data_IF_265624636204
#
_entry.id   IF_265624636204
#
_cell.length_a   1.000
_cell.length_b   1.000
_cell.length_c   1.000
_cell.angle_alpha   90.00
_cell.angle_beta   90.00
_cell.angle_gamma   90.00
#
_symmetry.space_group_name_H-M   'P 1'
#
loop_
_entity.id
_entity.type
_entity.pdbx_description
1 polymer ?
#
# COMPACT_ATOMS: atom_id res chain seq x y z
N UNK A 1 6.70 6.23 45.42
CA UNK A 1 6.46 6.07 44.43
C UNK A 1 5.78 6.75 43.64
N UNK A 2 6.02 7.13 42.18
CA UNK A 2 5.19 7.77 41.37
C UNK A 2 4.06 7.24 41.03
N UNK A 3 2.82 7.12 41.58
CA UNK A 3 2.00 5.88 40.78
C UNK A 3 1.66 6.07 38.95
N UNK A 4 2.32 6.55 38.18
CA UNK A 4 3.39 6.33 36.63
C UNK A 4 3.78 5.45 36.66
N UNK A 5 4.60 4.97 37.70
CA UNK A 5 5.88 4.24 37.71
C UNK A 5 5.15 2.79 37.70
N UNK A 6 3.69 2.47 38.02
CA UNK A 6 3.01 1.42 37.86
C UNK A 6 2.15 1.28 37.13
N UNK A 7 2.10 1.67 35.84
CA UNK A 7 1.51 1.35 34.50
C UNK A 7 2.93 0.72 33.62
N UNK A 8 3.47 -0.01 33.85
CA UNK A 8 4.54 -1.18 33.21
C UNK A 8 4.45 -0.40 31.62
N UNK A 9 5.30 0.20 31.33
CA UNK A 9 5.68 0.73 29.67
C UNK A 9 7.06 -0.49 29.46
N UNK A 10 7.82 -1.63 30.46
CA UNK A 10 8.90 -1.98 29.83
C UNK A 10 8.53 -2.77 28.61
N UNK A 11 9.27 -2.84 27.88
CA UNK A 11 9.28 -3.04 26.32
C UNK A 11 10.61 -2.68 25.26
N UNK A 12 11.43 -3.26 24.33
CA UNK A 12 11.80 -2.72 23.56
C UNK A 12 11.78 -2.36 22.91
N UNK A 13 12.15 -1.12 21.98
CA UNK A 13 11.59 -0.52 20.67
C UNK A 13 12.84 -0.19 19.96
N UNK A 14 12.86 -0.10 18.82
CA UNK A 14 13.96 0.43 17.80
C UNK A 14 13.09 1.25 16.79
N UNK A 15 13.07 2.29 16.54
CA UNK A 15 12.37 2.98 15.56
C UNK A 15 13.48 3.63 14.22
N UNK A 16 12.87 3.45 13.11
CA UNK A 16 13.70 4.15 12.16
C UNK A 16 12.54 5.31 11.90
N UNK A 17 13.37 6.98 11.66
CA UNK A 17 12.79 7.74 10.60
C UNK A 17 13.58 7.81 9.39
N UNK A 18 12.29 8.25 8.08
CA UNK A 18 13.26 8.27 6.98
C UNK A 18 12.33 9.36 6.07
N UNK A 19 13.16 10.19 5.65
CA UNK A 19 12.25 10.98 4.35
C UNK A 19 13.29 11.42 3.13
N UNK A 20 12.49 11.67 2.06
CA UNK A 20 13.40 11.94 0.90
C UNK A 20 12.33 12.93 -0.26
N UNK A 21 12.98 13.22 -0.87
CA UNK A 21 12.31 14.73 -1.75
C UNK A 21 11.60 14.52 -2.96
N UNK A 22 11.93 13.35 -3.28
CA UNK A 22 11.17 12.67 -4.41
C UNK A 22 9.43 12.68 -4.40
N UNK A 23 8.75 13.16 -3.30
CA UNK A 23 7.54 13.00 -3.37
C UNK A 23 7.50 14.15 -2.42
N UNK A 24 6.09 15.18 -2.72
CA UNK A 24 5.43 16.19 -2.09
C UNK A 24 5.39 15.93 -0.03
N UNK A 25 4.80 14.68 -0.01
CA UNK A 25 4.48 14.20 1.26
C UNK A 25 5.68 13.91 1.44
N UNK A 26 7.34 13.77 1.40
CA UNK A 26 8.52 13.36 1.82
C UNK A 26 8.73 12.15 1.97
N UNK A 27 7.87 11.42 1.02
CA UNK A 27 7.68 9.77 0.97
C UNK A 27 8.27 8.84 0.25
N UNK A 28 8.48 7.52 0.19
CA UNK A 28 8.92 7.17 -1.19
C UNK A 28 8.38 7.24 -2.23
N UNK A 29 8.50 7.20 -3.63
CA UNK A 29 7.37 7.05 -4.26
C UNK A 29 6.78 6.06 -4.71
N UNK A 30 7.29 5.05 -4.68
CA UNK A 30 6.60 3.45 -4.89
C UNK A 30 5.56 3.31 -3.80
N UNK A 31 5.76 3.74 -2.97
CA UNK A 31 4.75 3.86 -1.31
C UNK A 31 4.13 4.19 -1.50
N UNK A 32 3.96 6.50 -2.08
CA UNK A 32 2.68 7.03 -2.28
C UNK A 32 2.06 6.56 -3.54
N UNK A 33 2.49 6.02 -4.73
CA UNK A 33 1.71 5.64 -5.59
C UNK A 33 1.01 4.40 -5.22
N UNK A 34 1.48 3.66 -4.83
CA UNK A 34 0.46 2.34 -4.28
C UNK A 34 -0.31 2.69 -3.49
N UNK A 35 -0.17 3.97 -2.65
CA UNK A 35 -1.15 4.06 -1.66
C UNK A 35 -2.49 4.93 -2.54
N UNK A 36 -1.73 5.84 -3.01
CA UNK A 36 -3.27 6.16 -4.27
C UNK A 36 -3.18 5.53 -5.01
N UNK A 37 -2.85 4.19 -5.73
CA UNK A 37 -3.67 3.77 -6.27
C UNK A 37 -4.72 3.00 -5.12
N UNK A 38 -4.56 2.43 -4.43
CA UNK A 38 -5.15 2.08 -3.09
C UNK A 38 -6.76 3.05 -3.04
N UNK A 39 -6.01 4.47 -2.95
CA UNK A 39 -6.96 5.00 -2.50
C UNK A 39 -8.41 5.45 -3.73
N UNK A 40 -7.52 5.66 -5.36
CA UNK A 40 -8.46 5.12 -6.09
C UNK A 40 -9.55 4.42 -6.67
N UNK A 41 -9.16 3.01 -6.17
CA UNK A 41 -10.26 2.65 -5.81
C UNK A 41 -10.94 1.88 -5.38
N UNK A 42 -10.63 2.47 -4.18
CA UNK A 42 -11.90 2.57 -2.91
C UNK A 42 -13.08 3.68 -3.22
N UNK A 43 -12.26 5.04 -3.74
CA UNK A 43 -13.22 6.00 -4.59
C UNK A 43 -14.11 5.23 -5.21
N UNK A 44 -13.53 4.54 -6.50
CA UNK A 44 -14.01 4.30 -7.43
C UNK A 44 -15.28 3.45 -7.54
N UNK A 45 -14.97 2.29 -6.22
CA UNK A 45 -15.84 1.30 -5.79
C UNK A 45 -17.15 2.02 -4.91
N UNK A 46 -16.40 2.76 -3.91
CA UNK A 46 -17.57 3.98 -3.46
C UNK A 46 -18.73 4.30 -4.22
N UNK A 47 -18.22 5.05 -4.82
CA UNK A 47 -18.64 6.29 -5.58
C UNK A 47 -19.54 5.41 -6.98
N UNK A 48 -19.33 3.89 -7.04
CA UNK A 48 -20.22 3.09 -7.21
C UNK A 48 -20.26 3.50 -9.38
N UNK A 49 -18.68 3.98 -9.61
CA UNK A 49 -18.37 3.96 -10.85
C UNK A 49 -17.77 2.91 -11.76
N UNK A 50 -16.87 2.00 -10.74
CA UNK A 50 -17.12 0.48 -10.73
C UNK A 50 -17.99 -0.46 -10.13
N UNK A 51 -18.90 -0.95 -10.50
CA UNK A 51 -19.73 -1.48 -9.46
C UNK A 51 -19.61 -3.00 -8.89
N UNK A 52 -18.33 -3.64 -9.92
CA UNK A 52 -18.16 -4.45 -9.53
C UNK A 52 -17.22 -4.97 -8.82
N UNK A 53 -16.21 -3.81 -8.25
CA UNK A 53 -15.14 -3.84 -7.31
C UNK A 53 -15.49 -3.95 -5.68
N UNK A 54 -15.45 -4.63 -5.06
CA UNK A 54 -14.97 -5.16 -4.05
C UNK A 54 -13.72 -4.75 -3.00
N UNK A 55 -14.06 -4.82 -1.55
CA UNK A 55 -13.16 -4.20 -0.27
C UNK A 55 -11.82 -4.53 -0.92
N UNK A 56 -11.48 -5.64 -0.10
CA UNK A 56 -10.04 -6.57 -0.87
C UNK A 56 -9.84 -6.13 -2.30
N UNK A 57 -8.47 -5.41 -1.62
CA UNK A 57 -7.24 -5.01 -2.79
C UNK A 57 -5.77 -4.81 -2.43
N UNK A 58 -4.90 -4.81 -3.32
CA UNK A 58 -3.08 -5.40 -3.22
C UNK A 58 -2.85 -4.18 -4.13
N UNK A 59 -1.85 -3.18 -4.30
CA UNK A 59 -0.90 -2.82 -5.17
C UNK A 59 0.43 -2.98 -4.85
N UNK A 60 1.26 -3.21 -5.42
CA UNK A 60 2.96 -3.14 -5.48
C UNK A 60 2.86 -2.11 -6.85
N UNK A 61 4.26 -0.94 -6.56
CA UNK A 61 4.81 -0.39 -7.69
C UNK A 61 6.05 -0.46 -7.29
N UNK A 62 6.88 -1.09 -8.67
CA UNK A 62 8.52 -0.83 -8.84
C UNK A 62 8.76 0.16 -9.61
N UNK A 63 9.44 0.80 -9.37
CA UNK A 63 10.44 2.30 -9.94
C UNK A 63 11.32 2.05 -9.76
N UNK A 64 12.15 2.48 -11.21
CA UNK A 64 13.65 2.45 -11.30
C UNK A 64 14.57 4.19 -11.00
N UNK A 65 15.37 3.87 -10.41
CA UNK A 65 16.15 4.80 -10.08
C UNK A 65 17.27 5.05 -11.01
N UNK A 66 17.94 6.25 -11.37
CA UNK A 66 19.38 6.52 -11.85
C UNK A 66 20.36 6.19 -10.43
N UNK A 67 21.60 6.56 -11.15
CA UNK A 67 22.67 6.40 -10.47
C UNK A 67 23.00 7.45 -9.45
N UNK A 68 21.87 8.33 -9.03
CA UNK A 68 22.12 9.32 -8.05
C UNK A 68 20.79 9.51 -7.30
N UNK A 69 19.88 8.14 -7.56
CA UNK A 69 19.20 7.94 -6.63
C UNK A 69 17.74 8.85 -7.16
N UNK A 70 17.58 9.07 -8.48
CA UNK A 70 15.84 10.10 -8.83
C UNK A 70 15.42 9.13 -9.18
N UNK A 71 13.95 9.11 -9.21
CA UNK A 71 13.00 8.36 -9.92
C UNK A 71 12.99 8.13 -11.56
N UNK A 72 13.04 7.22 -12.49
CA UNK A 72 13.24 7.45 -13.80
C UNK A 72 12.01 7.13 -14.49
N UNK A 73 11.29 5.46 -13.69
CA UNK A 73 10.08 5.66 -14.60
C UNK A 73 9.67 4.28 -13.34
N UNK A 74 8.53 4.01 -13.96
CA UNK A 74 7.48 2.89 -13.52
C UNK A 74 7.94 1.95 -14.37
N UNK A 75 8.82 0.67 -13.46
CA UNK A 75 9.15 -0.70 -14.58
C UNK A 75 7.97 -1.40 -13.96
N UNK A 76 7.05 -1.31 -13.01
CA UNK A 76 6.21 -2.96 -12.97
C UNK A 76 5.06 -2.16 -12.30
N UNK A 77 3.72 -2.52 -12.15
CA UNK A 77 2.91 -2.25 -11.26
C UNK A 77 1.84 -3.42 -11.35
N UNK A 78 2.23 -4.25 -9.91
CA UNK A 78 1.41 -5.32 -9.57
C UNK A 78 -0.10 -4.68 -8.85
N UNK A 79 -1.45 -5.30 -9.64
CA UNK A 79 -2.57 -4.56 -8.61
C UNK A 79 -3.52 -6.16 -8.75
N UNK A 80 -3.79 -6.38 -7.66
CA UNK A 80 -4.83 -7.47 -7.46
C UNK A 80 -6.40 -6.83 -6.40
N UNK A 81 -7.60 -7.15 -7.15
CA UNK A 81 -8.72 -6.18 -6.61
C UNK A 81 -9.68 -7.71 -6.94
N UNK A 82 -10.38 -7.31 -5.37
CA UNK A 82 -11.26 -8.46 -5.36
C UNK A 82 -12.88 -7.88 -6.01
N UNK A 83 -13.25 -8.54 -7.12
CA UNK A 83 -14.49 -8.46 -7.71
C UNK A 83 -15.45 -9.21 -7.53
N UNK A 84 -17.13 -9.11 -8.29
CA UNK A 84 -18.03 -9.23 -8.54
C UNK A 84 -17.66 -11.08 -9.47
N UNK A 85 -18.42 -11.96 -9.46
CA UNK A 85 -18.09 -13.14 -10.14
C UNK A 85 -18.43 -13.18 -11.73
N UNK A 86 -19.37 -12.32 -11.64
CA UNK A 86 -19.88 -12.19 -13.15
C UNK A 86 -19.18 -11.17 -14.48
N UNK A 87 -17.79 -10.47 -13.58
CA UNK A 87 -17.49 -9.75 -14.75
C UNK A 87 -15.96 -10.30 -14.96
N UNK A 88 -15.93 -10.11 -16.44
CA UNK A 88 -14.29 -11.07 -16.88
C UNK A 88 -13.36 -10.54 -16.46
N UNK A 89 -11.72 -11.27 -16.83
CA UNK A 89 -11.12 -10.83 -16.20
C UNK A 89 -10.31 -9.08 -17.23
N UNK A 90 -10.67 -9.67 -18.80
CA UNK A 90 -10.10 -8.67 -19.36
C UNK A 90 -11.08 -7.39 -19.35
N UNK A 91 -12.05 -7.47 -18.66
CA UNK A 91 -12.60 -6.30 -18.43
C UNK A 91 -12.51 -5.43 -17.57
N UNK A 92 -11.79 -6.19 -16.21
CA UNK A 92 -10.85 -5.95 -14.82
C UNK A 92 -9.42 -5.65 -15.34
N UNK A 93 -8.73 -5.97 -16.29
CA UNK A 93 -7.75 -5.55 -16.72
C UNK A 93 -7.49 -4.19 -17.54
N UNK A 94 -9.06 -3.76 -18.43
CA UNK A 94 -9.32 -2.59 -19.38
C UNK A 94 -9.49 -1.48 -18.37
N UNK A 95 -10.49 -1.69 -16.97
CA UNK A 95 -11.24 -0.47 -16.40
C UNK A 95 -9.52 -0.42 -15.15
N UNK A 96 -9.07 -1.41 -14.73
CA UNK A 96 -7.78 -1.20 -13.85
C UNK A 96 -6.97 -0.70 -14.50
N UNK A 97 -6.43 -0.60 -15.51
CA UNK A 97 -5.19 -0.05 -16.23
C UNK A 97 -5.81 1.23 -16.85
N UNK A 98 -6.92 1.66 -17.08
CA UNK A 98 -7.16 3.03 -17.46
C UNK A 98 -7.73 4.12 -16.54
N UNK A 99 -8.76 3.82 -15.43
CA UNK A 99 -9.11 4.50 -14.89
C UNK A 99 -8.59 4.86 -13.27
N UNK A 100 -7.87 3.59 -12.92
CA UNK A 100 -6.80 3.62 -11.98
C UNK A 100 -5.46 3.82 -11.97
N UNK A 101 -4.35 2.73 -13.04
CA UNK A 101 -3.14 3.04 -13.09
C UNK A 101 -2.66 3.83 -13.70
N UNK A 102 -3.17 4.69 -14.96
CA UNK A 102 -2.82 5.38 -15.91
C UNK A 102 -3.65 6.82 -14.92
N UNK A 103 -4.74 6.85 -14.38
CA UNK A 103 -5.19 8.21 -13.80
C UNK A 103 -4.63 8.72 -12.71
N UNK A 104 -3.65 7.26 -11.67
CA UNK A 104 -3.38 7.79 -10.64
C UNK A 104 -1.40 8.21 -10.81
N UNK A 105 -0.78 7.34 -11.96
CA UNK A 105 0.80 7.29 -11.93
C UNK A 105 0.90 8.71 -13.01
N UNK A 106 1.71 9.53 -12.64
CA UNK A 106 1.85 10.74 -13.85
C UNK A 106 2.54 9.81 -15.01
N UNK A 107 2.07 10.25 -16.13
CA UNK A 107 2.41 9.77 -17.56
C UNK A 107 3.84 10.12 -17.82
N UNK A 108 4.92 11.32 -17.26
CA UNK A 108 5.71 10.69 -17.11
C UNK A 108 6.58 9.52 -17.14
N UNK A 109 6.28 8.93 -16.24
CA UNK A 109 6.60 7.73 -15.41
C UNK A 109 6.38 6.25 -15.76
N UNK A 110 5.42 6.34 -17.06
CA UNK A 110 4.81 5.28 -17.72
C UNK A 110 5.59 5.27 -19.29
N UNK A 111 5.48 3.92 -19.32
CA UNK A 111 6.34 3.59 -20.86
C UNK A 111 5.85 2.54 -22.08
N UNK A 112 6.50 2.67 -22.92
CA UNK A 112 6.05 0.80 -23.61
C UNK A 112 6.74 -0.07 -23.19
N UNK A 113 7.56 -0.02 -22.31
CA UNK A 113 8.08 -1.07 -21.07
C UNK A 113 7.52 -1.19 -19.84
N UNK A 114 6.77 -0.28 -19.50
CA UNK A 114 5.87 -0.39 -17.76
C UNK A 114 4.90 -1.83 -18.20
N UNK A 115 5.27 -2.47 -17.23
CA UNK A 115 4.54 -4.40 -17.36
C UNK A 115 3.53 -3.74 -15.97
N UNK A 116 2.13 -4.78 -16.21
CA UNK A 116 1.06 -4.14 -15.91
C UNK A 116 0.55 -5.77 -15.61
N UNK A 117 0.42 -6.23 -14.16
CA UNK A 117 0.46 -7.26 -13.72
C UNK A 117 -1.31 -7.05 -13.16
N UNK A 118 -2.06 -7.34 -13.71
CA UNK A 118 -3.25 -6.72 -13.09
C UNK A 118 -4.40 -8.12 -12.92
N UNK A 119 -4.41 -9.01 -11.82
CA UNK A 119 -5.00 -9.91 -11.10
C UNK A 119 -4.31 -10.67 -11.70
N UNK A 120 -3.00 -11.16 -11.25
CA UNK A 120 -2.42 -12.05 -12.58
C UNK A 120 -2.83 -13.66 -11.87
N UNK A 121 -2.97 -13.81 -11.06
CA UNK A 121 -3.62 -15.37 -10.69
C UNK A 121 -4.66 -15.42 -10.78
N UNK A 122 -5.49 -14.59 -11.77
CA UNK A 122 -6.84 -14.62 -12.19
C UNK A 122 -7.62 -14.42 -11.18
N UNK A 123 -9.31 -15.09 -11.36
CA UNK A 123 -10.40 -14.66 -10.37
C UNK A 123 -9.94 -14.56 -8.66
N UNK A 124 -10.35 -13.55 -8.26
CA UNK A 124 -10.43 -13.02 -6.75
C UNK A 124 -12.00 -12.37 -6.76
N UNK A 125 -12.74 -13.56 -6.20
CA UNK A 125 -14.42 -13.16 -5.85
C UNK A 125 -14.39 -13.25 -4.32
N UNK A 126 -13.55 -14.35 -3.79
CA UNK A 126 -13.29 -14.44 -2.43
C UNK A 126 -12.51 -13.58 -1.76
N UNK A 127 -12.23 -13.01 -1.12
CA UNK A 127 -11.55 -11.88 -0.01
C UNK A 127 -12.15 -11.33 1.31
N UNK A 128 -11.04 -10.42 1.70
CA UNK A 128 -11.58 -9.96 3.08
C UNK A 128 -11.30 -10.95 4.14
N UNK A 129 -11.92 -10.96 5.03
CA UNK A 129 -11.15 -11.96 6.67
C UNK A 129 -12.05 -13.13 6.40
N UNK A 130 -13.14 -14.02 5.04
CA UNK A 130 -12.72 -14.92 4.24
C UNK A 130 -12.08 -15.43 3.76
N UNK A 131 -11.90 -15.11 2.88
CA UNK A 131 -10.58 -15.35 2.26
C UNK A 131 -9.03 -15.38 3.45
N UNK A 132 -8.91 -14.23 3.98
CA UNK A 132 -7.05 -14.42 5.08
C UNK A 132 -8.22 -12.90 6.17
N UNK A 133 -8.03 -14.28 7.30
CA UNK A 133 -8.67 -12.97 8.39
C UNK A 133 -7.47 -11.96 8.98
N UNK A 134 -6.70 -11.89 8.72
CA UNK A 134 -5.28 -11.05 9.32
C UNK A 134 -4.84 -10.95 10.85
N UNK A 135 -4.20 -10.31 10.83
CA UNK A 135 -3.58 -9.64 12.45
C UNK A 135 -3.71 -8.75 12.29
N UNK A 136 -3.70 -7.88 13.34
CA UNK A 136 -3.25 -6.21 13.62
C UNK A 136 -1.85 -6.64 13.92
N UNK A 137 -1.47 -5.15 13.15
CA UNK A 137 0.05 -4.68 13.32
C UNK A 137 1.09 -5.84 12.37
N UNK A 138 0.25 -7.01 10.97
CA UNK A 138 0.76 -7.45 10.29
C UNK A 138 0.88 -6.64 8.64
N UNK A 139 1.06 -5.42 8.84
CA UNK A 139 1.26 -4.81 7.26
C UNK A 139 2.57 -3.70 7.97
N UNK A 140 3.75 -3.90 8.58
CA UNK A 140 4.25 -2.77 9.20
C UNK A 140 4.94 -1.88 8.21
N UNK A 141 5.27 -2.55 7.29
CA UNK A 141 6.29 -2.20 5.82
C UNK A 141 5.27 -1.05 5.01
N UNK A 142 4.20 -1.09 5.05
CA UNK A 142 3.16 -0.16 4.63
C UNK A 142 2.83 0.87 5.17
N UNK A 143 2.77 0.45 6.49
CA UNK A 143 2.64 1.62 7.24
C UNK A 143 3.57 2.64 7.52
N UNK A 144 4.95 1.93 7.15
CA UNK A 144 5.64 2.87 7.47
C UNK A 144 6.31 3.83 5.96
N UNK A 145 7.77 2.94 5.70
CA UNK A 145 8.52 3.73 4.34
C UNK A 145 8.33 2.49 3.11
N UNK A 146 7.55 1.43 2.98
CA UNK A 146 7.47 0.44 1.78
C UNK A 146 8.95 -0.34 1.42
N UNK A 147 9.88 0.01 2.20
CA UNK A 147 11.06 -0.88 2.06
C UNK A 147 12.14 -0.02 1.66
N UNK A 148 11.98 1.15 1.98
CA UNK A 148 12.60 2.59 1.09
C UNK A 148 13.75 2.25 2.04
N UNK A 149 13.45 2.02 3.86
CA UNK A 149 14.04 2.53 5.28
C UNK A 149 14.26 1.14 5.74
N UNK A 150 14.78 0.89 6.60
CA UNK A 150 14.83 -0.41 7.82
C UNK A 150 13.74 0.01 8.51
N UNK A 151 13.38 -1.21 9.05
CA UNK A 151 12.51 -1.29 10.15
C UNK A 151 12.73 -2.21 11.71
N UNK A 152 12.26 -1.41 12.61
CA UNK A 152 12.69 -2.35 14.07
C UNK A 152 11.78 -3.05 14.37
N UNK A 153 10.50 -4.21 13.32
CA UNK A 153 9.44 -5.02 13.68
C UNK A 153 8.91 -4.31 14.60
N UNK A 154 8.26 -3.34 15.10
CA UNK A 154 7.33 -3.09 15.74
C UNK A 154 6.00 -2.62 15.23
N UNK A 155 4.81 -3.06 15.69
CA UNK A 155 3.65 -2.88 14.96
C UNK A 155 2.93 -0.99 16.02
N UNK A 156 2.69 -0.45 15.42
CA UNK A 156 1.83 0.59 15.53
C UNK A 156 0.86 0.68 16.28
N UNK A 157 -0.06 -0.31 16.02
CA UNK A 157 -1.61 -0.44 16.53
C UNK A 157 -1.82 -1.47 17.33
N UNK A 158 -2.46 -2.19 18.24
CA UNK A 158 -3.23 -2.89 19.06
C UNK A 158 -2.50 -3.31 20.15
N UNK A 159 -1.48 -2.23 20.59
CA UNK A 159 -0.76 -1.72 21.92
C UNK A 159 -1.39 -0.96 22.60
N UNK A 160 -0.76 -0.95 24.11
CA UNK A 160 -1.05 0.43 25.05
C UNK A 160 -0.77 1.38 24.66
N UNK A 161 -1.02 2.58 24.81
CA UNK A 161 -0.25 4.10 24.82
C UNK A 161 1.23 3.99 25.77
N UNK A 162 1.30 3.18 26.82
CA UNK A 162 2.76 3.15 27.37
C UNK A 162 3.85 2.36 26.42
N UNK A 163 3.12 1.44 24.97
CA UNK A 163 4.59 1.35 24.92
C UNK A 163 4.94 2.17 23.41
N UNK A 164 6.47 2.38 23.68
CA UNK A 164 7.42 3.37 22.01
C UNK A 164 6.54 3.25 20.97
N UNK A 165 6.43 1.77 20.21
CA UNK A 165 6.15 2.13 19.11
C UNK A 165 4.75 2.35 18.70
N UNK A 166 4.03 2.25 19.76
CA UNK A 166 2.74 3.15 20.06
C UNK A 166 2.76 4.63 20.14
N UNK A 167 3.47 4.97 20.81
CA UNK A 167 3.85 6.59 21.01
C UNK A 167 4.45 7.37 19.95
N UNK A 168 4.93 6.61 18.56
CA UNK A 168 5.79 7.38 17.68
C UNK A 168 5.02 7.07 16.57
N UNK A 169 3.60 6.82 16.51
CA UNK A 169 2.47 7.03 15.55
C UNK A 169 2.30 7.96 14.74
#
# INVERSE_FOLDING_TARGET
>A
VDPLDQIGAGDQGLMFGFATDETPEYMPLPLILSHKLMRRIASLRKDKVIKYLRPDAKAEVTVEYDADGKPVRVDTVVLSTQHDPDVSLEQIQADVKEQVIKAVIPAEYLDDQTKYFINPTGRFVIGGPQGDAGLTGRKIIVDTYGGAAHHGGGAFSGKDATKVDRSEE
#
